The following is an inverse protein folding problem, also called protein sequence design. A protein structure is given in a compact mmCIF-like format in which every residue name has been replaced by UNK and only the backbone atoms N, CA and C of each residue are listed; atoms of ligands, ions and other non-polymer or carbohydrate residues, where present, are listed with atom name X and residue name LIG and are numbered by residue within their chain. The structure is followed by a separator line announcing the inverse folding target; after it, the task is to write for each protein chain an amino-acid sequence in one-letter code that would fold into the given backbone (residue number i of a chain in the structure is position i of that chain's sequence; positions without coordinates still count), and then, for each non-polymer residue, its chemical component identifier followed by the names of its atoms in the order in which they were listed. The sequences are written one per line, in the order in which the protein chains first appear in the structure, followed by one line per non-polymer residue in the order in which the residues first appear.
data_IF_876930528036
#
_entry.id   IF_876930528036
#
_cell.length_a   1.000
_cell.length_b   1.000
_cell.length_c   1.000
_cell.angle_alpha   90.00
_cell.angle_beta   90.00
_cell.angle_gamma   90.00
#
_symmetry.space_group_name_H-M   'P 1'
#
loop_
_entity.id
_entity.type
_entity.pdbx_description
1 polymer ?
#
# COMPACT_ATOMS: atom_id res chain seq x y z
N UNK A 1 -19.69 -20.98 14.02
CA UNK A 1 -18.94 -20.31 14.55
C UNK A 1 -19.85 -19.83 15.67
N UNK A 2 -19.57 -19.34 16.93
CA UNK A 2 -20.59 -19.52 17.98
C UNK A 2 -20.79 -17.51 18.02
N UNK A 3 -22.10 -17.21 18.11
CA UNK A 3 -22.76 -16.25 18.12
C UNK A 3 -22.11 -14.68 18.76
N UNK A 4 -21.49 -15.00 19.82
CA UNK A 4 -20.60 -13.93 20.84
C UNK A 4 -19.33 -13.84 19.65
N UNK A 5 -18.88 -14.30 18.93
CA UNK A 5 -17.59 -13.93 18.12
C UNK A 5 -18.02 -13.31 16.89
N UNK A 6 -19.26 -13.65 16.69
CA UNK A 6 -19.81 -12.62 15.57
C UNK A 6 -20.51 -11.16 15.86
N UNK A 7 -21.12 -11.39 17.22
CA UNK A 7 -21.28 -9.83 17.78
C UNK A 7 -20.32 -9.03 17.93
N UNK A 8 -19.06 -9.53 18.64
CA UNK A 8 -17.91 -8.55 18.93
C UNK A 8 -17.47 -8.07 17.67
N UNK A 9 -17.22 -8.63 16.14
CA UNK A 9 -16.68 -8.53 15.07
C UNK A 9 -17.68 -7.30 14.76
N UNK A 10 -19.29 -7.37 14.99
CA UNK A 10 -19.91 -6.25 14.29
C UNK A 10 -19.61 -4.97 14.49
N UNK A 11 -19.47 -5.13 16.18
CA UNK A 11 -18.88 -4.07 17.05
C UNK A 11 -17.61 -3.43 16.55
N UNK A 12 -16.95 -3.66 16.47
CA UNK A 12 -15.73 -3.97 16.06
C UNK A 12 -15.52 -2.98 14.78
N UNK A 13 -16.38 -3.45 13.67
CA UNK A 13 -16.44 -3.31 12.13
C UNK A 13 -17.31 -1.60 11.90
N UNK A 14 -18.10 -1.51 13.49
CA UNK A 14 -19.20 -0.35 13.44
C UNK A 14 -17.92 0.75 14.28
N UNK A 15 -17.43 0.24 14.85
CA UNK A 15 -16.24 1.58 15.75
C UNK A 15 -14.95 1.76 14.73
N UNK A 16 -14.89 0.66 13.61
CA UNK A 16 -13.81 0.93 12.30
C UNK A 16 -14.55 1.92 11.62
N UNK A 17 -15.87 1.87 11.25
CA UNK A 17 -15.92 2.35 10.33
C UNK A 17 -16.47 4.11 10.54
N UNK A 18 -16.79 4.28 12.01
CA UNK A 18 -16.94 5.52 12.39
C UNK A 18 -15.95 6.43 12.39
N UNK A 19 -14.47 5.36 12.92
CA UNK A 19 -13.30 5.99 12.96
C UNK A 19 -12.60 6.42 11.70
N UNK A 20 -13.01 5.50 10.44
CA UNK A 20 -12.78 6.14 9.12
C UNK A 20 -13.57 7.13 8.74
N UNK A 21 -15.16 7.24 9.15
CA UNK A 21 -15.79 8.77 8.45
C UNK A 21 -15.29 9.43 9.23
N UNK A 22 -14.86 9.50 10.59
CA UNK A 22 -13.99 10.81 10.88
C UNK A 22 -12.61 11.24 10.31
N UNK A 23 -11.33 10.39 9.62
CA UNK A 23 -10.46 10.62 8.74
C UNK A 23 -11.05 11.29 7.50
N UNK A 24 -12.49 10.93 7.25
CA UNK A 24 -12.99 11.78 6.05
C UNK A 24 -13.19 12.83 6.08
N UNK A 25 -13.66 13.30 7.46
CA UNK A 25 -13.76 14.81 7.24
C UNK A 25 -12.79 14.97 7.35
N UNK A 26 -11.49 15.03 8.47
CA UNK A 26 -10.43 15.20 8.41
C UNK A 26 -9.39 15.65 7.41
N UNK A 27 -9.24 14.18 6.45
CA UNK A 27 -9.12 14.67 5.07
C UNK A 27 -9.20 15.39 3.75
N UNK A 28 -11.25 15.26 3.85
CA UNK A 28 -11.52 16.72 3.37
C UNK A 28 -11.42 18.22 4.06
N UNK A 29 -10.91 18.60 5.40
CA UNK A 29 -10.32 19.71 5.54
C UNK A 29 -9.15 20.15 4.90
N UNK A 30 -8.54 18.82 5.11
CA UNK A 30 -7.11 19.17 4.82
C UNK A 30 -6.99 19.51 3.68
N UNK A 31 -8.02 18.79 2.31
CA UNK A 31 -7.83 19.43 1.18
C UNK A 31 -8.43 20.80 1.14
N UNK A 32 -9.30 21.19 1.86
CA UNK A 32 -9.88 22.59 1.31
C UNK A 32 -9.06 23.59 1.38
N UNK A 33 -7.65 23.57 2.55
CA UNK A 33 -6.84 24.01 3.30
C UNK A 33 -5.41 24.18 2.20
N UNK A 34 -5.70 23.02 2.04
CA UNK A 34 -4.26 22.88 0.90
C UNK A 34 -3.74 22.77 -0.49
N UNK A 35 -5.58 22.13 -1.00
CA UNK A 35 -5.66 21.79 -2.31
C UNK A 35 -5.11 20.39 -2.40
N UNK A 36 -4.88 20.28 -3.53
CA UNK A 36 -4.21 18.30 -3.82
C UNK A 36 -4.74 18.12 -4.84
N UNK A 37 -4.05 16.48 -5.24
CA UNK A 37 -4.68 15.69 -6.32
C UNK A 37 -6.04 15.59 -6.36
N UNK A 38 -6.96 16.03 -5.23
CA UNK A 38 -8.16 15.78 -4.88
C UNK A 38 -8.53 16.55 -6.46
N UNK A 39 -8.50 17.48 -6.22
CA UNK A 39 -9.45 18.58 -7.28
C UNK A 39 -8.81 18.03 -8.64
N UNK A 40 -7.99 17.94 -9.16
CA UNK A 40 -7.88 16.85 -10.34
C UNK A 40 -8.62 16.05 -10.46
N UNK A 41 -8.53 14.79 -9.84
CA UNK A 41 -9.40 13.47 -9.71
C UNK A 41 -10.80 13.91 -10.18
N UNK A 42 -11.46 14.99 -9.48
CA UNK A 42 -12.43 15.27 -9.69
C UNK A 42 -12.93 16.27 -11.08
N UNK A 43 -12.46 16.27 -11.88
CA UNK A 43 -12.30 17.05 -12.51
C UNK A 43 -12.51 18.58 -12.79
N UNK A 44 -12.13 19.41 -11.33
CA UNK A 44 -12.12 20.74 -11.53
C UNK A 44 -11.23 21.56 -12.18
N UNK A 45 -9.92 21.02 -12.25
CA UNK A 45 -8.94 21.77 -13.18
C UNK A 45 -9.61 22.11 -14.67
N UNK A 46 -9.20 23.36 -14.51
CA UNK A 46 -9.51 23.95 -16.28
C UNK A 46 -8.61 22.89 -17.57
N UNK A 47 -7.67 22.47 -17.37
CA UNK A 47 -7.07 20.82 -17.95
C UNK A 47 -7.92 20.08 -18.46
N UNK A 48 -8.99 19.71 -17.92
CA UNK A 48 -9.95 18.54 -17.94
C UNK A 48 -11.12 19.27 -18.39
N UNK A 49 -11.07 20.62 -18.52
CA UNK A 49 -12.58 21.06 -19.19
C UNK A 49 -12.95 20.37 -20.22
N UNK A 50 -12.01 20.48 -21.60
CA UNK A 50 -11.79 20.44 -22.72
C UNK A 50 -12.21 19.42 -23.82
N UNK A 51 -12.18 17.98 -22.40
CA UNK A 51 -11.67 16.65 -22.82
C UNK A 51 -12.88 15.89 -22.47
N UNK A 52 -13.48 14.76 -23.43
CA UNK A 52 -14.69 13.58 -23.31
C UNK A 52 -13.80 12.97 -22.35
N UNK A 53 -15.07 11.46 -22.02
CA UNK A 53 -15.18 10.87 -20.88
C UNK A 53 -13.94 9.95 -21.72
N UNK A 54 -13.94 9.39 -23.12
CA UNK A 54 -12.65 8.59 -23.52
C UNK A 54 -11.27 9.16 -23.54
N UNK A 55 -11.31 10.41 -23.73
CA UNK A 55 -9.79 11.13 -24.08
C UNK A 55 -9.12 10.80 -22.27
N UNK A 56 -9.86 10.44 -21.16
CA UNK A 56 -9.25 9.61 -19.91
C UNK A 56 -8.80 8.09 -20.12
N UNK A 57 -9.52 7.22 -21.35
CA UNK A 57 -8.96 6.23 -21.06
C UNK A 57 -7.90 5.91 -21.68
N UNK A 58 -7.10 5.73 -20.84
CA UNK A 58 -5.56 5.56 -20.42
C UNK A 58 -5.15 5.27 -18.88
N UNK A 59 -3.41 5.09 -18.99
CA UNK A 59 -3.44 4.92 -17.51
C UNK A 59 -2.71 5.39 -16.34
N UNK A 60 -2.31 5.33 -15.63
CA UNK A 60 -1.68 6.21 -14.40
C UNK A 60 -3.24 7.71 -13.78
N UNK A 61 -2.86 8.66 -13.81
CA UNK A 61 -3.71 9.88 -13.34
C UNK A 61 -4.22 9.52 -13.73
N UNK A 62 -4.87 9.80 -15.64
CA UNK A 62 -5.89 10.18 -16.51
C UNK A 62 -6.60 8.87 -16.19
N UNK A 63 -6.56 7.65 -15.48
CA UNK A 63 -7.37 6.62 -15.50
C UNK A 63 -8.56 6.96 -14.36
N UNK A 64 -7.90 8.22 -13.80
CA UNK A 64 -8.90 8.43 -12.71
C UNK A 64 -9.85 9.46 -12.66
N UNK A 65 -9.87 10.11 -13.86
CA UNK A 65 -10.72 11.26 -14.65
C UNK A 65 -11.76 10.11 -15.28
N UNK A 66 -11.06 9.72 -15.93
CA UNK A 66 -12.07 8.14 -16.43
C UNK A 66 -13.22 7.70 -15.37
N UNK A 67 -12.66 7.25 -14.62
CA UNK A 67 -13.50 6.75 -13.57
C UNK A 67 -14.19 7.47 -12.56
N UNK A 68 -14.27 9.09 -12.49
CA UNK A 68 -14.85 9.78 -12.12
C UNK A 68 -16.19 10.50 -13.03
N UNK A 69 -15.59 10.67 -13.81
CA UNK A 69 -16.16 11.01 -15.44
C UNK A 69 -17.63 11.13 -15.20
N UNK A 70 -18.27 9.98 -15.11
CA UNK A 70 -19.81 9.72 -14.99
C UNK A 70 -20.38 10.61 -13.64
N UNK A 71 -19.77 10.55 -12.67
CA UNK A 71 -19.97 11.35 -11.59
C UNK A 71 -20.09 12.81 -11.75
N UNK A 72 -19.01 13.27 -11.78
CA UNK A 72 -19.02 14.74 -12.33
C UNK A 72 -19.13 15.39 -13.56
N UNK A 73 -19.24 15.03 -14.45
CA UNK A 73 -19.80 15.31 -15.65
C UNK A 73 -21.56 15.22 -16.45
N UNK A 74 -22.15 13.84 -15.95
CA UNK A 74 -23.07 13.44 -16.00
C UNK A 74 -24.20 13.19 -14.84
N UNK A 75 -23.52 13.07 -13.55
CA UNK A 75 -24.61 13.30 -12.51
C UNK A 75 -24.52 14.70 -11.49
N UNK A 76 -23.52 15.61 -11.98
CA UNK A 76 -23.00 16.81 -11.27
C UNK A 76 -23.02 16.53 -9.73
N UNK A 77 -22.16 15.52 -9.22
CA UNK A 77 -22.13 15.12 -8.32
C UNK A 77 -20.72 16.42 -7.57
N UNK A 78 -21.20 16.88 -6.03
CA UNK A 78 -20.10 17.81 -5.91
C UNK A 78 -18.68 16.91 -5.06
N UNK A 79 -17.41 17.44 -4.99
CA UNK A 79 -16.32 16.87 -4.45
C UNK A 79 -16.86 16.20 -3.27
N UNK A 80 -17.58 16.40 -2.40
CA UNK A 80 -18.00 15.73 -0.89
C UNK A 80 -18.38 14.57 -1.00
N UNK A 81 -19.29 14.24 -2.05
CA UNK A 81 -19.68 12.85 -2.53
C UNK A 81 -18.31 12.11 -3.44
N UNK A 82 -17.21 12.59 -3.87
CA UNK A 82 -15.73 12.37 -4.08
C UNK A 82 -15.42 11.71 -2.86
N UNK A 83 -15.27 12.50 -1.80
CA UNK A 83 -14.60 11.95 -0.43
C UNK A 83 -15.26 10.70 -0.19
N UNK A 84 -16.67 10.73 0.29
CA UNK A 84 -17.37 9.83 0.66
C UNK A 84 -17.01 8.51 -0.22
N UNK A 85 -17.27 8.41 -1.92
CA UNK A 85 -17.08 7.30 -2.57
C UNK A 85 -15.52 6.77 -2.04
N UNK A 86 -14.51 7.58 -2.27
CA UNK A 86 -13.35 6.79 -2.09
C UNK A 86 -13.00 6.65 -0.68
N UNK A 87 -13.29 7.09 0.52
CA UNK A 87 -13.67 6.37 1.91
C UNK A 87 -14.02 5.00 1.77
N UNK A 88 -15.47 4.84 1.43
CA UNK A 88 -16.32 3.68 1.27
C UNK A 88 -15.24 2.69 0.43
N UNK A 89 -14.79 3.08 -0.17
CA UNK A 89 -13.62 2.30 -0.92
C UNK A 89 -12.53 1.87 -0.27
N UNK A 90 -11.98 2.68 0.24
CA UNK A 90 -10.78 2.66 1.15
C UNK A 90 -11.30 1.97 2.71
N UNK A 91 -11.95 1.93 3.37
CA UNK A 91 -12.65 1.37 4.39
C UNK A 91 -12.84 -0.06 3.47
N UNK A 92 -13.57 -0.64 2.49
CA UNK A 92 -13.31 -2.08 1.83
C UNK A 92 -12.38 -2.37 1.97
N UNK A 93 -10.94 -2.11 1.46
CA UNK A 93 -9.26 -2.15 1.66
C UNK A 93 -9.38 -2.72 2.94
N UNK A 94 -9.72 -1.44 4.35
CA UNK A 94 -9.30 -2.07 5.32
C UNK A 94 -9.62 -3.27 6.24
N UNK A 95 -11.35 -3.25 5.44
CA UNK A 95 -12.03 -4.90 5.85
C UNK A 95 -10.99 -6.18 5.03
N UNK A 96 -10.72 -6.06 4.28
CA UNK A 96 -9.97 -7.34 3.15
C UNK A 96 -8.60 -7.11 4.06
N UNK A 97 -7.75 -5.57 4.04
CA UNK A 97 -6.54 -6.30 5.12
C UNK A 97 -6.75 -6.91 6.48
N UNK A 98 -7.98 -6.70 7.29
CA UNK A 98 -8.37 -7.46 8.19
C UNK A 98 -8.54 -8.65 8.61
N UNK A 99 -8.75 -9.25 6.69
CA UNK A 99 -9.39 -10.65 6.81
C UNK A 99 -7.97 -11.09 6.23
N UNK A 100 -6.94 -10.87 5.72
CA UNK A 100 -5.81 -11.26 5.84
C UNK A 100 -5.13 -10.92 6.96
N UNK A 101 -5.12 -10.07 7.94
CA UNK A 101 -4.80 -10.41 9.23
C UNK A 101 -5.42 -11.78 10.11
N UNK A 102 -6.18 -11.77 10.37
CA UNK A 102 -7.54 -12.71 10.83
C UNK A 102 -6.80 -14.33 10.11
N UNK A 103 -6.80 -14.17 9.15
CA UNK A 103 -6.98 -15.70 8.39
C UNK A 103 -4.92 -16.08 8.59
N UNK A 104 -3.76 -15.29 8.94
CA UNK A 104 -2.53 -15.66 8.86
C UNK A 104 -2.30 -15.52 10.45
N UNK A 105 -2.98 -14.69 11.68
CA UNK A 105 -2.39 -14.38 13.31
C UNK A 105 -3.68 -15.09 13.71
N UNK A 106 -4.92 -15.30 13.25
CA UNK A 106 -6.02 -15.83 14.07
C UNK A 106 -6.17 -14.86 15.26
N UNK A 107 -6.36 -15.63 16.52
CA UNK A 107 -6.08 -15.25 17.94
C UNK A 107 -4.87 -15.06 18.86
N UNK A 108 -3.81 -15.27 17.79
CA UNK A 108 -2.26 -16.13 18.28
C UNK A 108 -1.73 -14.78 19.41
N UNK A 109 -2.44 -13.51 18.86
CA UNK A 109 -1.66 -12.30 19.88
C UNK A 109 -2.81 -11.50 20.55
N UNK A 110 -2.97 -12.42 21.68
CA UNK A 110 -3.01 -12.26 22.92
C UNK A 110 -2.83 -11.82 24.20
N UNK A 111 -2.99 -11.04 24.33
CA UNK A 111 -1.22 -10.07 25.79
C UNK A 111 -2.43 -9.87 27.16
N UNK A 112 -2.57 -10.69 28.19
CA UNK A 112 -3.01 -10.44 29.31
C UNK A 112 -5.15 -10.46 28.72
N UNK A 113 -4.97 -11.79 27.67
CA UNK A 113 -6.45 -12.19 27.53
C UNK A 113 -6.73 -10.63 26.69
N UNK A 114 -6.82 -9.95 25.99
CA UNK A 114 -6.87 -9.21 25.01
C UNK A 114 -6.08 -9.48 23.87
N UNK A 115 -6.80 -8.82 22.79
CA UNK A 115 -6.67 -8.82 21.65
C UNK A 115 -6.31 -7.63 21.00
N UNK A 116 -4.78 -8.11 20.94
CA UNK A 116 -4.16 -6.65 20.02
C UNK A 116 -4.04 -6.25 18.35
N UNK A 117 -4.67 -7.78 17.68
CA UNK A 117 -4.84 -7.53 16.38
C UNK A 117 -5.52 -6.20 15.97
N UNK A 118 -6.51 -6.34 16.46
CA UNK A 118 -7.77 -4.96 16.06
C UNK A 118 -7.02 -3.90 16.16
N UNK A 119 -5.75 -3.49 17.25
CA UNK A 119 -5.07 -1.60 17.27
C UNK A 119 -4.18 -1.46 15.90
N UNK A 120 -3.86 -2.00 14.95
CA UNK A 120 -2.76 -1.85 13.68
C UNK A 120 -3.72 -1.79 12.58
N UNK A 121 -5.02 -1.47 13.15
CA UNK A 121 -6.36 -0.84 12.14
C UNK A 121 -6.68 0.46 12.54
N UNK A 122 -6.09 0.61 13.32
CA UNK A 122 -6.66 2.00 14.08
C UNK A 122 -5.32 3.25 13.91
N UNK A 123 -4.45 2.42 13.04
CA UNK A 123 -3.13 3.36 12.85
C UNK A 123 -3.40 4.64 11.97
N UNK A 124 -3.12 6.14 12.23
CA UNK A 124 -3.93 7.34 11.73
C UNK A 124 -3.68 7.46 10.42
N UNK A 125 -2.48 6.97 9.96
CA UNK A 125 -2.05 6.99 8.36
C UNK A 125 -2.46 6.49 7.57
N UNK A 126 -3.28 5.22 8.19
CA UNK A 126 -3.91 4.24 7.65
C UNK A 126 -4.99 4.57 6.62
N UNK A 127 -5.94 5.21 7.89
CA UNK A 127 -7.06 5.96 7.59
C UNK A 127 -7.12 7.11 6.87
N UNK A 128 -5.99 7.73 6.63
CA UNK A 128 -5.43 9.28 6.41
C UNK A 128 -5.61 9.14 4.65
N UNK A 129 -4.83 8.16 4.58
CA UNK A 129 -4.76 8.12 3.04
C UNK A 129 -5.87 7.41 2.31
N UNK A 130 -6.49 6.14 2.99
CA UNK A 130 -7.41 5.45 2.73
C UNK A 130 -9.17 6.56 2.45
N UNK A 131 -9.09 7.45 3.63
CA UNK A 131 -10.41 7.99 3.54
C UNK A 131 -10.25 8.95 2.30
N UNK A 132 -8.79 9.42 2.06
CA UNK A 132 -8.75 10.83 1.00
C UNK A 132 -9.20 10.33 -0.36
N UNK A 133 -9.82 11.04 -0.97
CA UNK A 133 -10.33 10.74 -2.31
C UNK A 133 -8.43 11.03 -3.36
N UNK A 134 -8.41 10.06 -4.06
CA UNK A 134 -7.23 9.38 -4.64
C UNK A 134 -7.26 8.36 -5.03
N UNK A 135 -5.59 8.60 -5.81
CA UNK A 135 -5.32 6.26 -6.08
C UNK A 135 -5.35 5.38 -4.92
N UNK A 136 -4.74 6.25 -3.82
CA UNK A 136 -4.35 5.05 -2.44
C UNK A 136 -5.57 4.02 -1.94
N UNK A 137 -6.61 4.60 -1.81
CA UNK A 137 -7.87 3.74 -1.58
C UNK A 137 -8.11 2.48 -2.18
N UNK A 138 -8.13 2.68 -3.70
CA UNK A 138 -8.20 1.84 -4.54
C UNK A 138 -6.92 1.01 -4.39
N UNK A 139 -6.06 1.26 -4.99
CA UNK A 139 -4.70 0.16 -4.91
C UNK A 139 -4.60 -0.39 -3.23
N UNK A 140 -4.70 0.52 -2.53
CA UNK A 140 -4.91 -0.58 -0.81
C UNK A 140 -5.84 -1.68 -1.17
N UNK A 141 -7.15 -1.31 -1.71
CA UNK A 141 -7.92 -2.54 -1.95
C UNK A 141 -7.84 -3.38 -2.30
N UNK A 142 -7.20 -3.11 -3.76
CA UNK A 142 -6.81 -4.02 -4.87
C UNK A 142 -5.59 -5.09 -4.12
N UNK A 143 -4.38 -4.55 -3.87
CA UNK A 143 -3.16 -4.75 -3.19
C UNK A 143 -4.06 -6.21 -1.95
N UNK A 144 -4.92 -5.45 -0.69
CA UNK A 144 -5.75 -6.74 0.11
C UNK A 144 -6.47 -7.49 -0.44
N UNK A 145 -6.49 -7.48 -1.28
CA UNK A 145 -7.78 -8.29 -2.03
C UNK A 145 -6.58 -9.26 -3.00
N UNK A 146 -5.94 -9.11 -3.62
CA UNK A 146 -4.61 -9.94 -4.02
C UNK A 146 -3.62 -10.40 -3.14
N UNK A 147 -3.68 -9.65 -2.23
CA UNK A 147 -2.61 -10.65 -0.76
C UNK A 147 -3.77 -11.82 -0.15
N UNK A 148 -4.71 -11.28 0.18
CA UNK A 148 -6.08 -12.57 1.05
C UNK A 148 -6.16 -13.39 -0.06
N UNK A 149 -6.46 -13.22 -1.34
CA UNK A 149 -6.94 -14.15 -2.22
C UNK A 149 -5.62 -15.48 -2.89
N UNK A 150 -4.48 -14.99 -2.84
CA UNK A 150 -2.80 -15.76 -3.02
C UNK A 150 -2.91 -16.44 -1.84
N UNK A 151 -3.26 -15.79 -0.02
CA UNK A 151 -3.41 -16.29 0.72
C UNK A 151 -4.34 -17.88 0.92
N UNK A 152 -4.97 -17.81 0.39
CA UNK A 152 -6.38 -18.91 -0.17
C UNK A 152 -6.26 -19.62 -0.89
N UNK A 153 -4.67 -19.38 -1.38
CA UNK A 153 -4.24 -20.02 -2.49
C UNK A 153 -5.36 -19.93 -3.99
N UNK A 154 -6.40 -19.03 -4.11
CA UNK A 154 -7.20 -18.25 -5.19
C UNK A 154 -6.82 -18.01 -6.16
N UNK A 155 -5.82 -17.72 -6.89
CA UNK A 155 -4.64 -17.29 -7.81
C UNK A 155 -4.95 -16.59 -8.61
N UNK A 156 -6.42 -17.23 -9.07
CA UNK A 156 -7.27 -16.98 -10.62
C UNK A 156 -8.61 -16.58 -10.29
N UNK A 157 -9.15 -16.32 -8.96
CA UNK A 157 -9.96 -15.53 -8.65
C UNK A 157 -10.58 -14.38 -9.59
N UNK A 158 -11.89 -14.24 -9.89
CA UNK A 158 -12.07 -12.64 -10.85
C UNK A 158 -12.17 -11.58 -9.79
N UNK A 159 -12.16 -11.79 -8.75
CA UNK A 159 -11.66 -10.50 -8.00
C UNK A 159 -9.90 -10.45 -8.10
N UNK A 160 -9.26 -11.31 -7.90
CA UNK A 160 -7.35 -11.63 -8.35
C UNK A 160 -7.29 -10.68 -9.94
N UNK A 161 -7.67 -11.08 -10.40
CA UNK A 161 -7.82 -10.58 -12.00
C UNK A 161 -8.23 -9.68 -12.18
N UNK A 162 -9.18 -8.89 -11.72
CA UNK A 162 -9.96 -7.60 -11.72
C UNK A 162 -9.20 -7.00 -10.78
N UNK A 163 -8.54 -7.01 -9.76
CA UNK A 163 -7.72 -6.22 -8.87
C UNK A 163 -6.13 -5.71 -9.30
N UNK A 164 -5.72 -6.95 -9.63
CA UNK A 164 -4.47 -6.93 -10.49
C UNK A 164 -4.41 -6.43 -12.12
N UNK A 165 -5.94 -6.18 -12.80
CA UNK A 165 -5.70 -4.86 -13.61
C UNK A 165 -6.26 -3.63 -13.45
N UNK A 166 -7.21 -3.46 -12.95
CA UNK A 166 -7.01 -2.06 -12.06
C UNK A 166 -6.21 -1.54 -11.85
N UNK A 167 -4.95 -2.47 -10.49
CA UNK A 167 -4.17 -1.89 -10.33
C UNK A 167 -2.84 -1.48 -11.06
N UNK A 168 -2.75 -2.57 -12.48
CA UNK A 168 -2.05 -2.25 -13.39
C UNK A 168 -2.28 -0.93 -14.13
N UNK A 169 -3.64 -0.78 -14.41
CA UNK A 169 -3.91 0.91 -15.34
C UNK A 169 -3.58 1.56 -14.22
N UNK A 170 -4.19 1.35 -12.64
CA UNK A 170 -3.77 2.83 -11.96
C UNK A 170 -2.35 3.40 -11.47
N UNK A 171 -1.96 2.37 -11.13
CA UNK A 171 -0.33 2.45 -10.62
C UNK A 171 0.30 1.23 -11.77
N UNK A 172 0.85 1.42 -12.81
CA UNK A 172 1.51 0.51 -13.62
C UNK A 172 2.94 -0.27 -12.96
N UNK A 173 3.63 0.64 -11.79
CA UNK A 173 4.60 0.47 -11.12
C UNK A 173 4.76 -0.42 -10.31
N UNK A 174 3.84 0.15 -9.45
CA UNK A 174 3.17 -0.39 -8.13
C UNK A 174 2.79 -2.08 -8.61
N UNK A 175 1.90 -2.09 -9.38
CA UNK A 175 1.55 -3.61 -10.06
C UNK A 175 2.76 -4.00 -10.57
N UNK A 176 3.73 -3.80 -11.76
CA UNK A 176 5.18 -4.48 -11.70
C UNK A 176 5.79 -4.95 -10.47
N UNK A 177 6.19 -4.02 -9.79
CA UNK A 177 6.72 -4.36 -7.97
C UNK A 177 5.88 -5.47 -7.63
N UNK A 178 5.11 -5.71 -7.64
CA UNK A 178 4.35 -6.68 -6.77
C UNK A 178 4.01 -7.87 -7.42
N UNK A 179 3.03 -8.03 -8.95
CA UNK A 179 3.54 -9.05 -9.66
C UNK A 179 4.81 -9.46 -9.90
N UNK A 180 5.98 -8.80 -9.69
CA UNK A 180 7.42 -9.20 -10.47
C UNK A 180 8.00 -10.46 -8.69
N UNK A 181 7.50 -9.45 -7.69
CA UNK A 181 7.68 -9.92 -6.30
C UNK A 181 7.08 -11.44 -6.18
N UNK A 182 6.13 -10.92 -6.45
CA UNK A 182 5.40 -12.84 -6.52
C UNK A 182 5.46 -14.03 -7.34
N UNK A 183 5.84 -13.16 -8.53
CA UNK A 183 6.49 -14.13 -9.68
C UNK A 183 7.83 -14.73 -9.37
N UNK A 184 8.54 -13.91 -8.89
CA UNK A 184 9.75 -14.35 -8.58
C UNK A 184 9.95 -15.24 -7.28
N UNK A 185 8.96 -14.72 -5.81
CA UNK A 185 8.90 -15.96 -5.10
C UNK A 185 8.23 -17.58 -5.32
N UNK A 186 7.41 -17.41 -6.39
CA UNK A 186 6.58 -18.71 -6.78
C UNK A 186 7.66 -19.24 -7.66
N UNK A 187 8.68 -18.73 -8.38
CA UNK A 187 9.96 -19.35 -9.10
C UNK A 187 11.51 -19.95 -8.29
N UNK A 188 11.52 -19.25 -7.07
CA UNK A 188 12.24 -19.69 -6.63
C UNK A 188 11.78 -20.82 -5.41
N UNK A 189 10.67 -20.40 -4.72
CA UNK A 189 10.47 -21.44 -3.35
C UNK A 189 8.98 -22.02 -3.93
N UNK A 190 8.35 -22.14 -5.01
CA UNK A 190 7.30 -22.49 -6.02
C UNK A 190 7.59 -24.33 -5.92
N UNK A 191 6.66 -25.16 -6.23
CA UNK A 191 7.14 -26.45 -6.06
C UNK A 191 6.51 -26.59 -7.20
N UNK A 192 6.71 -25.83 -8.36
CA UNK A 192 6.36 -26.27 -9.95
C UNK A 192 7.45 -26.83 -10.75
N UNK A 193 6.57 -27.69 -11.90
CA UNK A 193 7.22 -28.87 -13.05
C UNK A 193 8.12 -27.42 -14.01
N UNK A 194 9.19 -27.66 -14.26
CA UNK A 194 10.14 -27.22 -14.94
C UNK A 194 8.83 -26.52 -15.76
N UNK A 195 8.28 -27.52 -16.80
CA UNK A 195 7.39 -27.03 -17.77
C UNK A 195 6.84 -25.88 -17.64
N UNK A 196 6.00 -26.03 -16.14
CA UNK A 196 5.46 -24.73 -15.76
C UNK A 196 6.14 -23.64 -15.80
N UNK A 197 7.18 -24.00 -14.85
CA UNK A 197 7.85 -22.93 -14.83
C UNK A 197 7.97 -21.76 -16.02
N UNK A 198 8.73 -22.05 -17.36
CA UNK A 198 9.17 -22.44 -18.53
C UNK A 198 8.21 -21.40 -19.33
N UNK A 199 6.86 -21.93 -18.77
CA UNK A 199 5.18 -21.23 -19.82
C UNK A 199 4.74 -20.24 -18.77
N UNK A 200 5.04 -20.19 -17.51
CA UNK A 200 4.69 -18.98 -16.39
C UNK A 200 5.59 -17.63 -16.40
N UNK A 201 7.13 -18.17 -16.93
CA UNK A 201 8.18 -17.26 -17.39
C UNK A 201 7.89 -16.69 -18.46
N UNK A 202 7.27 -17.02 -19.93
CA UNK A 202 7.26 -16.47 -21.03
C UNK A 202 5.97 -15.59 -20.99
N UNK A 203 4.86 -15.80 -19.89
CA UNK A 203 3.49 -15.09 -20.00
C UNK A 203 4.08 -13.99 -19.06
N UNK A 204 4.74 -14.07 -18.01
CA UNK A 204 5.50 -13.12 -17.28
C UNK A 204 6.29 -12.16 -17.51
N UNK A 205 7.21 -12.41 -18.80
CA UNK A 205 8.07 -11.43 -19.64
C UNK A 205 6.79 -11.15 -20.64
N UNK A 206 5.90 -11.21 -21.08
CA UNK A 206 4.62 -10.20 -21.96
C UNK A 206 4.46 -9.56 -21.13
N UNK A 207 3.90 -9.98 -19.62
CA UNK A 207 2.96 -8.80 -18.69
C UNK A 207 3.89 -8.30 -18.27
N UNK A 208 5.14 -8.28 -17.89
CA UNK A 208 6.05 -7.20 -17.21
C UNK A 208 6.86 -6.11 -18.71
N UNK A 209 7.31 -6.72 -19.68
CA UNK A 209 6.71 -5.66 -20.91
C UNK A 209 6.04 -4.89 -21.23
N UNK A 210 4.47 -5.29 -21.22
CA UNK A 210 3.59 -4.19 -21.43
C UNK A 210 3.54 -3.47 -19.95
N UNK A 211 3.42 -3.54 -18.84
CA UNK A 211 3.39 -2.85 -17.29
C UNK A 211 5.15 -2.19 -17.72
N UNK A 212 5.66 -2.67 -18.23
CA UNK A 212 7.45 -1.90 -18.08
C UNK A 212 6.88 -0.24 -19.16
N UNK A 213 6.50 -0.54 -20.33
CA UNK A 213 6.21 -0.12 -21.28
C UNK A 213 5.31 1.31 -20.94
N UNK A 214 3.96 0.59 -20.27
CA UNK A 214 3.11 1.47 -19.37
C UNK A 214 3.82 2.65 -18.50
N UNK A 215 5.09 2.42 -17.52
CA UNK A 215 5.52 3.01 -17.23
C UNK A 215 6.44 3.94 -17.68
N UNK A 216 7.17 3.45 -18.63
CA UNK A 216 8.22 4.55 -19.37
C UNK A 216 7.05 5.32 -20.49
N UNK A 217 6.10 5.14 -20.64
CA UNK A 217 5.14 6.25 -21.30
C UNK A 217 4.82 7.08 -20.05
N UNK A 218 4.46 7.13 -18.98
CA UNK A 218 4.03 7.57 -17.56
C UNK A 218 5.11 8.27 -17.55
N UNK A 219 6.44 7.67 -17.75
CA UNK A 219 7.54 8.49 -17.61
C UNK A 219 8.13 10.02 -18.63
N UNK A 220 6.77 10.04 -19.91
CA UNK A 220 7.66 10.48 -21.10
C UNK A 220 8.93 10.41 -21.29
N UNK A 221 9.61 8.98 -21.13
CA UNK A 221 10.60 8.08 -21.95
C UNK A 221 10.69 7.57 -23.19
N UNK A 222 10.55 8.21 -24.13
CA UNK A 222 10.59 7.91 -25.52
C UNK A 222 11.42 6.84 -26.14
N UNK A 223 12.60 6.83 -25.29
CA UNK A 223 13.70 5.80 -25.86
C UNK A 223 14.29 5.08 -24.23
N UNK A 224 14.29 3.90 -24.55
CA UNK A 224 15.06 3.44 -22.89
C UNK A 224 17.06 4.09 -23.06
N UNK A 225 17.25 4.70 -22.10
CA UNK A 225 18.00 5.10 -22.05
C UNK A 225 18.69 5.09 -20.71
N UNK A 226 19.60 4.51 -20.13
CA UNK A 226 19.92 4.74 -18.43
C UNK A 226 20.25 6.37 -18.16
N UNK A 227 21.20 6.98 -18.61
CA UNK A 227 21.52 8.01 -18.28
C UNK A 227 20.22 8.99 -18.64
N UNK A 228 19.30 8.87 -18.90
CA UNK A 228 18.17 9.28 -19.74
C UNK A 228 16.77 9.30 -18.39
N UNK A 229 17.26 7.90 -17.87
CA UNK A 229 16.08 7.54 -16.48
C UNK A 229 16.89 7.99 -15.27
N UNK A 230 18.11 8.01 -14.84
CA UNK A 230 18.73 8.48 -14.04
C UNK A 230 18.33 10.15 -13.79
N UNK A 231 18.47 10.74 -15.06
CA UNK A 231 18.08 12.49 -15.13
C UNK A 231 16.77 12.57 -14.77
N UNK A 232 15.79 11.90 -15.27
CA UNK A 232 14.65 11.50 -14.51
C UNK A 232 14.28 11.80 -13.44
N UNK A 233 14.43 10.71 -12.43
CA UNK A 233 14.89 10.37 -11.14
C UNK A 233 15.20 11.61 -10.50
N UNK A 234 16.15 12.26 -10.86
CA UNK A 234 17.10 13.11 -10.59
C UNK A 234 16.26 14.61 -10.47
N UNK A 235 15.26 14.37 -11.84
CA UNK A 235 14.43 15.65 -11.54
C UNK A 235 13.12 15.74 -10.63
N UNK A 236 12.81 14.65 -10.66
CA UNK A 236 11.59 13.81 -9.56
C UNK A 236 12.35 14.58 -8.60
N UNK A 237 13.47 13.87 -7.93
CA UNK A 237 13.44 14.39 -6.78
C UNK A 237 13.88 15.54 -6.58
N UNK A 238 14.37 16.68 -7.08
CA UNK A 238 14.42 18.07 -7.01
C UNK A 238 13.21 18.88 -7.22
N UNK A 239 12.56 18.28 -8.04
CA UNK A 239 10.81 18.96 -7.89
C UNK A 239 9.96 18.91 -6.60
N UNK A 240 10.58 18.52 -5.52
CA UNK A 240 9.97 18.18 -4.26
C UNK A 240 10.62 19.37 -2.80
N UNK A 241 11.92 20.21 -4.10
CA UNK A 241 12.97 20.89 -3.11
C UNK A 241 12.21 22.30 -2.50
N UNK A 242 10.93 22.39 -2.99
CA UNK A 242 10.46 24.04 -2.70
C UNK A 242 8.91 23.59 -1.93
N UNK A 243 8.97 22.01 -1.14
CA UNK A 243 7.96 21.47 -0.38
C UNK A 243 8.56 21.49 1.16
N UNK A 244 7.44 22.13 2.12
CA UNK A 244 7.34 22.31 3.31
C UNK A 244 8.03 21.10 3.94
N UNK A 245 8.11 19.76 3.57
CA UNK A 245 7.95 18.32 3.85
C UNK A 245 9.44 17.88 2.98
N UNK A 246 10.01 18.66 2.32
CA UNK A 246 11.26 18.02 1.23
C UNK A 246 12.16 17.42 2.22
N UNK A 247 12.43 16.09 1.77
CA UNK A 247 14.04 15.45 2.07
C UNK A 247 14.68 15.49 1.29
N UNK A 248 16.38 15.35 1.55
CA UNK A 248 17.47 15.96 0.67
C UNK A 248 17.67 14.26 0.62
N UNK A 249 16.87 13.40 -0.34
CA UNK A 249 17.26 11.90 -0.36
C UNK A 249 18.54 11.58 -1.31
N UNK A 250 19.20 12.72 -2.04
CA UNK A 250 20.55 12.59 -3.09
C UNK A 250 21.26 12.47 -2.12
N UNK A 251 21.53 13.78 -1.51
CA UNK A 251 23.09 12.98 -0.18
C UNK A 251 23.07 11.95 0.75
N UNK A 252 21.54 11.37 0.61
CA UNK A 252 22.11 10.28 1.47
C UNK A 252 22.59 8.55 0.84
N UNK A 253 23.38 8.06 2.11
CA UNK A 253 23.96 6.42 1.43
C UNK A 253 22.42 5.74 0.77
N UNK A 254 22.42 5.08 0.39
CA UNK A 254 21.36 3.94 0.46
C UNK A 254 21.06 3.37 1.25
N UNK A 255 22.01 2.52 1.87
CA UNK A 255 21.02 2.34 2.96
C UNK A 255 19.80 3.40 3.88
N UNK A 256 20.80 4.74 4.19
CA UNK A 256 19.82 5.66 4.93
C UNK A 256 18.43 6.20 3.99
N UNK A 257 18.59 6.22 2.37
CA UNK A 257 17.58 6.44 1.79
C UNK A 257 16.32 5.23 2.25
N UNK A 258 16.46 3.79 2.00
CA UNK A 258 15.79 3.19 3.06
C UNK A 258 15.25 3.24 3.89
N UNK A 259 15.79 3.46 5.08
CA UNK A 259 15.64 3.59 6.64
C UNK A 259 15.11 4.93 6.41
N UNK A 260 14.93 6.24 6.08
CA UNK A 260 14.18 6.91 5.83
C UNK A 260 12.97 7.02 4.92
N UNK A 261 12.68 5.52 3.72
CA UNK A 261 11.64 5.56 3.42
C UNK A 261 10.49 5.03 4.06
N UNK A 262 11.03 4.02 5.04
CA UNK A 262 10.10 3.07 5.92
C UNK A 262 9.82 3.39 7.10
N UNK A 263 10.94 4.30 7.89
CA UNK A 263 10.97 4.93 9.34
C UNK A 263 10.74 6.14 9.10
N UNK A 264 10.93 7.20 8.75
CA UNK A 264 10.90 8.62 8.95
C UNK A 264 9.37 8.78 7.96
N UNK A 265 9.13 10.44 8.69
CA UNK A 265 9.45 11.08 9.68
C UNK A 265 9.68 10.11 11.02
N UNK A 266 10.51 10.45 12.07
CA UNK A 266 10.62 10.23 13.71
C UNK A 266 10.22 11.49 13.96
N UNK A 267 10.10 11.20 15.25
CA UNK A 267 9.01 12.43 16.73
C UNK A 267 9.83 13.53 16.24
N UNK A 268 9.05 14.44 16.23
CA UNK A 268 9.31 15.96 15.98
C UNK A 268 10.01 16.84 15.07
N UNK A 269 10.24 15.96 13.65
CA UNK A 269 11.00 16.13 12.38
C UNK A 269 10.07 16.56 11.35
N UNK A 270 8.80 16.49 11.47
CA UNK A 270 7.42 17.92 10.81
C UNK A 270 6.67 18.29 12.20
N UNK A 271 6.83 19.78 12.80
CA UNK A 271 6.29 20.47 13.61
C UNK A 271 4.79 20.49 13.30
N UNK A 272 4.02 19.68 12.89
CA UNK A 272 2.36 19.76 13.14
C UNK A 272 2.15 18.68 13.73
N UNK A 273 0.93 18.35 13.99
CA UNK A 273 -0.23 18.09 14.50
C UNK A 273 -0.36 16.45 13.97
N UNK A 274 -0.50 16.27 12.60
CA UNK A 274 0.05 15.68 11.59
C UNK A 274 1.23 14.95 11.85
N UNK A 275 1.98 15.48 12.01
CA UNK A 275 3.63 15.26 11.97
C UNK A 275 3.81 14.63 12.94
N UNK A 276 3.12 15.09 14.30
CA UNK A 276 3.29 14.44 15.28
C UNK A 276 2.68 12.60 15.74
N UNK A 277 1.56 12.58 14.76
CA UNK A 277 0.64 11.12 14.88
C UNK A 277 1.64 10.04 13.82
N UNK A 278 2.09 10.98 12.85
CA UNK A 278 2.91 10.30 11.68
C UNK A 278 4.39 9.52 12.36
N UNK A 279 4.94 10.70 13.13
CA UNK A 279 6.33 10.49 14.00
C UNK A 279 5.71 9.19 15.05
N UNK A 280 4.78 9.25 15.72
CA UNK A 280 4.31 8.65 17.17
C UNK A 280 4.44 6.81 16.03
N UNK A 281 3.29 7.21 15.10
CA UNK A 281 2.93 5.62 14.38
C UNK A 281 3.82 5.36 13.84
N UNK A 282 5.59 6.10 13.18
CA UNK A 282 6.32 5.38 12.54
C UNK A 282 7.36 4.69 13.74
N UNK A 283 7.56 5.44 14.65
CA UNK A 283 8.12 4.89 15.89
C UNK A 283 7.56 3.48 16.70
N UNK A 284 6.02 3.60 16.37
CA UNK A 284 5.49 2.19 16.55
C UNK A 284 6.05 1.21 16.05
N UNK A 285 6.04 1.71 14.33
CA UNK A 285 6.40 0.72 13.40
C UNK A 285 7.62 0.54 13.34
N UNK A 286 9.03 1.43 13.74
CA UNK A 286 9.89 0.76 13.74
C UNK A 286 10.54 -0.03 14.96
N UNK A 287 10.04 0.10 16.38
CA UNK A 287 10.13 -0.92 17.16
C UNK A 287 9.42 -2.06 17.14
N UNK A 288 8.01 -2.32 16.36
CA UNK A 288 7.78 -3.72 16.07
C UNK A 288 9.08 -4.44 14.70
N UNK A 289 9.59 -3.86 14.04
CA UNK A 289 10.63 -3.97 13.28
C UNK A 289 12.02 -4.69 14.14
N UNK A 290 12.28 -3.59 14.64
CA UNK A 290 13.28 -3.88 16.08
C UNK A 290 13.00 -5.30 16.82
N UNK A 291 11.60 -5.88 17.02
CA UNK A 291 11.35 -6.71 18.16
C UNK A 291 11.36 -7.92 17.22
N UNK A 292 10.53 -7.67 15.77
CA UNK A 292 10.57 -8.86 14.64
C UNK A 292 11.88 -9.27 14.31
N UNK A 293 13.04 -8.66 14.54
CA UNK A 293 14.13 -8.93 14.05
C UNK A 293 14.86 -9.53 14.73
N UNK A 294 14.79 -8.68 16.19
CA UNK A 294 15.61 -9.42 16.96
C UNK A 294 14.95 -11.29 17.64
N UNK A 295 13.51 -11.09 17.07
CA UNK A 295 13.20 -12.58 17.49
C UNK A 295 13.28 -13.67 16.60
N UNK A 296 13.40 -13.33 15.44
CA UNK A 296 13.70 -13.55 14.21
C UNK A 296 15.49 -14.40 14.15
N UNK A 297 15.98 -13.02 14.64
CA UNK A 297 17.59 -13.77 14.72
C UNK A 297 17.40 -14.63 15.83
N UNK A 298 17.15 -14.61 17.10
CA UNK A 298 17.42 -15.51 17.94
C UNK A 298 16.80 -17.02 17.79
N UNK A 299 15.78 -17.09 16.34
CA UNK A 299 14.73 -18.31 17.09
C UNK A 299 14.38 -18.35 15.36
N UNK A 300 15.48 -18.21 14.31
CA UNK A 300 15.42 -18.31 13.16
C UNK A 300 14.52 -19.90 12.46
N UNK A 301 15.42 -20.44 13.37
CA UNK A 301 15.20 -21.82 12.88
C UNK A 301 13.70 -22.31 12.98
N UNK A 302 12.95 -21.80 13.95
CA UNK A 302 11.62 -21.92 14.33
C UNK A 302 10.52 -21.59 13.33
N UNK A 303 11.02 -20.07 12.61
CA UNK A 303 10.11 -19.50 11.79
C UNK A 303 10.00 -20.05 10.39
N UNK A 304 8.59 -20.58 10.16
CA UNK A 304 8.03 -20.95 9.61
C UNK A 304 7.42 -19.75 8.29
N UNK A 305 7.61 -19.47 6.72
CA UNK A 305 7.21 -18.44 6.51
C UNK A 305 6.11 -19.18 5.65
N UNK A 306 4.63 -18.79 5.24
CA UNK A 306 4.19 -18.93 4.14
C UNK A 306 4.86 -18.59 2.71
N UNK A 307 4.43 -18.85 1.81
CA UNK A 307 4.43 -18.48 0.70
C UNK A 307 4.23 -16.90 0.53
N UNK A 308 3.02 -16.46 0.82
CA UNK A 308 2.69 -15.55 0.81
C UNK A 308 3.59 -14.23 1.03
N UNK A 309 4.13 -14.62 2.69
CA UNK A 309 5.08 -13.42 3.42
C UNK A 309 6.35 -13.20 2.90
N UNK A 310 7.21 -14.45 2.07
CA UNK A 310 8.17 -14.67 1.28
C UNK A 310 7.81 -13.62 -0.31
N UNK A 311 6.62 -13.77 -0.43
CA UNK A 311 5.91 -12.62 -1.76
C UNK A 311 6.68 -11.28 -1.18
N UNK A 312 5.32 -11.10 0.55
CA UNK A 312 5.18 -9.24 0.25
C UNK A 312 6.88 -9.06 1.10
N UNK A 313 7.76 -9.81 1.61
CA UNK A 313 8.87 -9.24 1.80
C UNK A 313 9.62 -9.34 0.74
N UNK A 314 9.90 -9.77 -0.70
CA UNK A 314 10.10 -9.22 -1.47
C UNK A 314 9.57 -7.88 -2.51
N UNK A 315 8.34 -7.73 -2.38
CA UNK A 315 7.85 -6.76 -2.75
C UNK A 315 7.88 -5.57 -1.44
N UNK A 316 7.92 -5.42 -0.51
CA UNK A 316 8.71 -4.58 -0.17
C UNK A 316 10.15 -4.08 -0.17
N UNK A 317 11.37 -5.19 0.10
CA UNK A 317 12.55 -4.60 -0.49
C UNK A 317 12.77 -4.39 -2.01
N UNK A 318 11.77 -4.89 -3.27
CA UNK A 318 12.16 -4.29 -4.53
C UNK A 318 11.23 -3.08 -4.46
N UNK A 319 10.21 -2.60 -3.89
CA UNK A 319 9.61 -1.39 -3.95
C UNK A 319 10.56 -0.69 -3.00
N UNK A 320 10.95 -0.62 -1.88
CA UNK A 320 12.22 0.21 -1.33
C UNK A 320 13.25 0.43 -2.63
N UNK A 321 13.51 -0.59 -2.76
CA UNK A 321 14.84 -0.37 -3.47
C UNK A 321 14.17 0.56 -4.93
N UNK A 322 13.66 0.72 -5.45
CA UNK A 322 13.10 1.52 -6.75
C UNK A 322 12.30 2.58 -6.36
N UNK A 323 11.55 3.24 -4.98
CA UNK A 323 10.49 4.44 -4.81
C UNK A 323 11.60 5.52 -4.31
N UNK A 324 12.50 4.79 -3.55
CA UNK A 324 13.60 5.73 -3.26
C UNK A 324 14.63 6.43 -4.42
N UNK A 325 14.75 6.06 -5.42
CA UNK A 325 15.24 6.58 -6.57
C UNK A 325 14.25 7.94 -6.80
N UNK A 326 12.82 7.91 -6.51
CA UNK A 326 11.73 9.12 -7.17
C UNK A 326 11.00 9.85 -6.30
N UNK A 327 10.87 9.61 -5.15
CA UNK A 327 10.60 10.81 -4.27
C UNK A 327 11.43 10.91 -2.90
N UNK A 328 11.16 12.00 -2.70
CA UNK A 328 11.92 13.13 -1.88
C UNK A 328 10.94 14.11 -1.02
N UNK A 329 9.96 13.47 -0.34
CA UNK A 329 9.52 14.62 0.88
C UNK A 329 8.71 13.28 2.02
N UNK A 330 8.43 13.98 2.98
CA UNK A 330 7.74 12.90 3.80
C UNK A 330 6.14 12.69 3.75
N UNK A 331 5.58 13.61 2.91
CA UNK A 331 4.25 13.48 2.78
C UNK A 331 3.65 12.00 1.65
N UNK A 332 4.92 12.38 1.05
CA UNK A 332 4.79 11.20 -0.48
C UNK A 332 5.42 10.15 0.17
N UNK A 333 6.44 9.85 1.30
CA UNK A 333 6.76 8.63 1.79
C UNK A 333 5.55 8.37 2.48
N UNK A 334 4.77 8.78 3.35
CA UNK A 334 3.88 8.31 4.15
C UNK A 334 2.70 8.11 3.22
N UNK A 335 2.56 8.72 1.64
CA UNK A 335 0.94 8.17 0.67
C UNK A 335 1.63 6.89 0.22
N UNK A 336 2.82 6.75 0.14
CA UNK A 336 3.51 5.23 -1.02
C UNK A 336 3.91 4.00 0.11
N UNK A 337 4.20 4.33 1.32
CA UNK A 337 4.19 3.39 2.55
C UNK A 337 2.66 2.67 2.47
N UNK A 338 1.46 3.39 2.26
CA UNK A 338 0.17 2.47 2.75
C UNK A 338 0.19 1.60 1.70
N UNK A 339 0.75 1.74 0.61
CA UNK A 339 0.67 0.61 -0.39
C UNK A 339 1.64 -0.82 0.02
N UNK A 340 2.65 -0.84 0.87
CA UNK A 340 3.47 -1.99 1.34
C UNK A 340 3.66 -2.09 2.83
N UNK A 341 3.74 -0.81 3.41
CA UNK A 341 4.07 -0.82 4.87
C UNK A 341 3.14 -2.09 5.59
N UNK A 342 1.73 -1.69 5.68
CA UNK A 342 0.27 -2.44 6.21
C UNK A 342 1.07 -4.15 5.81
N UNK A 343 0.70 -4.28 4.80
CA UNK A 343 0.98 -5.71 4.60
C UNK A 343 2.50 -6.15 4.87
N UNK A 344 3.61 -5.22 4.70
CA UNK A 344 4.88 -5.71 5.42
C UNK A 344 4.71 -6.05 7.48
N UNK A 345 3.92 -5.35 7.76
CA UNK A 345 3.53 -5.14 9.25
C UNK A 345 2.80 -6.88 9.38
N UNK A 346 2.04 -7.32 8.62
CA UNK A 346 1.59 -8.75 8.49
C UNK A 346 2.45 -9.80 8.89
N UNK A 347 3.37 -9.97 8.39
CA UNK A 347 4.40 -10.16 8.66
C UNK A 347 5.40 -10.47 9.57
N UNK A 348 5.98 -9.15 10.09
CA UNK A 348 6.28 -9.09 10.97
C UNK A 348 5.17 -9.44 12.64
N UNK A 349 4.44 -9.05 12.45
CA UNK A 349 3.11 -9.74 13.61
C UNK A 349 3.05 -11.51 13.51
N UNK A 350 3.13 -11.87 12.22
CA UNK A 350 3.50 -13.13 12.13
C UNK A 350 4.55 -13.68 12.63
N UNK A 351 5.67 -13.29 12.74
CA UNK A 351 6.92 -13.52 13.17
C UNK A 351 6.89 -13.42 14.94
N UNK A 352 6.28 -12.26 15.38
CA UNK A 352 6.10 -12.25 16.89
C UNK A 352 4.87 -13.46 17.38
N UNK A 353 4.19 -13.34 16.65
CA UNK A 353 2.60 -14.86 17.31
C UNK A 353 3.17 -16.11 17.15
N UNK A 354 4.46 -16.14 15.75
CA UNK A 354 4.58 -17.63 15.79
C UNK A 354 5.63 -18.18 17.10
N UNK A 355 6.59 -17.37 17.13
CA UNK A 355 7.55 -17.17 18.26
C UNK A 355 6.78 -17.42 19.64
N UNK A 356 6.45 -16.49 19.87
CA UNK A 356 5.26 -16.41 21.12
C UNK A 356 4.37 -17.53 21.84
N UNK A 357 3.32 -18.20 20.89
CA UNK A 357 2.60 -19.38 20.81
C UNK A 357 3.54 -20.30 20.84
N UNK A 358 4.45 -20.72 20.65
CA UNK A 358 5.52 -21.91 20.57
C UNK A 358 5.74 -21.65 22.22
N UNK A 359 6.30 -20.80 22.42
CA UNK A 359 7.15 -20.79 24.17
C UNK A 359 6.05 -20.70 25.31
N UNK A 360 4.55 -20.47 24.86
CA UNK A 360 3.33 -20.59 26.01
C UNK A 360 2.71 -22.12 25.92
N UNK A 361 3.35 -22.43 24.63
CA UNK A 361 2.80 -24.12 24.63
C UNK A 361 4.04 -25.06 25.34
N UNK A 362 4.84 -24.12 25.27
CA UNK A 362 6.53 -25.32 26.16
C UNK A 362 6.36 -25.66 27.64
N UNK A 363 6.20 -24.20 27.97
CA UNK A 363 5.73 -23.79 29.36
C UNK A 363 4.41 -24.23 30.36
N UNK A 364 3.77 -25.08 29.64
CA UNK A 364 2.60 -25.64 30.05
C UNK A 364 2.65 -27.67 29.93
#
# INVERSE_FOLDING_TARGET
MPSEIKNSNSKLIAILAGYHLLFTFFTYNFYIKNGGDAAFYWLQLKTSAAKEWFDFFTYGSDFMLFLNYPFVRIFHWNIVFGFLLYSSIGFFGILQFYRLLRFHIGDRLRFFGWDFLPLILFLPNLHFWTAMLGKEALCFLFIATILLAVSKAKYFSISTIISALFLSVIRPHIALMLLFSFFLCFLLFGKWRWKTKLIASAIAIAVFSGLFYMFLQLSKIKRFDFNRLQRFNEFSLLSFKNSDTYVPIIEYSYPYKLFTFYFRPLLNEIPSFYGLALGLENGLILTLHLVALVLFLRHYREVVFPLVFKGILLFAVISGLLIVQRYSGFGIFARTKIMIQPFFMVVLLWIIAQITHKTTVQSK
#
